data_IF_219011196495
#
_entry.id   IF_219011196495
#
_cell.length_a   1.000
_cell.length_b   1.000
_cell.length_c   1.000
_cell.angle_alpha   90.00
_cell.angle_beta   90.00
_cell.angle_gamma   90.00
#
_symmetry.space_group_name_H-M   'P 1'
#
loop_
_entity.id
_entity.type
_entity.pdbx_description
1 polymer ?
#
# COMPACT_ATOMS: atom_id res chain seq x y z
N UNK A 1 17.32 13.37 -12.00
CA UNK A 1 15.87 13.86 -10.40
C UNK A 1 15.17 12.69 -10.36
N UNK A 2 14.55 11.92 -9.34
CA UNK A 2 13.62 11.38 -8.80
C UNK A 2 12.38 10.99 -8.52
N UNK A 3 11.80 10.78 -8.84
CA UNK A 3 10.05 10.57 -8.63
C UNK A 3 9.95 9.31 -8.27
N UNK A 4 9.04 9.33 -7.05
CA UNK A 4 8.95 8.43 -6.51
C UNK A 4 7.14 7.63 -6.31
N UNK A 5 6.97 6.50 -7.44
CA UNK A 5 5.56 5.98 -7.21
C UNK A 5 5.31 5.13 -6.23
N UNK A 6 4.36 5.11 -5.72
CA UNK A 6 4.08 3.88 -4.69
C UNK A 6 2.45 3.73 -5.37
N UNK A 7 2.40 2.26 -5.19
CA UNK A 7 1.48 1.46 -5.69
C UNK A 7 0.79 0.46 -4.24
N UNK A 8 0.28 0.87 -3.26
CA UNK A 8 -0.74 -0.04 -2.47
C UNK A 8 -1.80 -1.18 -3.13
N UNK A 9 -1.61 -2.14 -3.35
CA UNK A 9 -2.57 -3.23 -4.45
C UNK A 9 -2.92 -4.00 -3.05
N UNK A 10 -3.86 -4.84 -3.68
CA UNK A 10 -4.70 -5.68 -2.54
C UNK A 10 -3.69 -6.63 -1.89
N UNK A 11 -2.85 -6.91 -2.98
CA UNK A 11 -1.74 -8.35 -2.89
C UNK A 11 -0.18 -7.91 -2.52
N UNK A 12 -0.10 -6.45 -2.55
CA UNK A 12 1.00 -5.96 -1.89
C UNK A 12 1.83 -4.62 -2.42
N UNK A 13 3.02 -3.82 -1.88
CA UNK A 13 3.16 -2.60 -2.02
C UNK A 13 4.62 -2.57 -3.34
N UNK A 14 4.15 -1.72 -4.22
CA UNK A 14 5.19 -1.95 -5.34
C UNK A 14 5.89 -0.09 -5.28
N UNK A 15 7.08 -0.19 -5.65
CA UNK A 15 7.57 1.15 -5.20
C UNK A 15 8.56 1.24 -6.61
N UNK A 16 7.97 2.70 -7.51
CA UNK A 16 8.94 2.19 -8.77
C UNK A 16 9.57 4.48 -8.51
N UNK A 17 11.14 3.79 -8.69
CA UNK A 17 11.97 5.33 -8.86
C UNK A 17 11.97 5.94 -10.65
N UNK A 18 11.21 6.67 -10.77
CA UNK A 18 11.32 7.15 -12.53
C UNK A 18 12.25 8.46 -12.46
N UNK A 19 12.98 8.70 -13.49
CA UNK A 19 13.68 9.97 -14.10
C UNK A 19 13.03 10.79 -14.80
N UNK A 20 13.49 12.03 -14.85
CA UNK A 20 12.41 13.39 -15.96
C UNK A 20 11.88 12.64 -17.02
N UNK A 21 12.55 11.84 -17.66
CA UNK A 21 12.04 11.03 -19.12
C UNK A 21 11.45 10.38 -19.08
N UNK A 22 11.15 9.89 -17.85
CA UNK A 22 9.54 8.70 -17.90
C UNK A 22 10.95 7.12 -17.57
N UNK A 23 11.89 7.37 -17.84
CA UNK A 23 12.94 5.88 -17.35
C UNK A 23 12.46 5.16 -16.09
N UNK A 24 12.81 3.62 -16.15
CA UNK A 24 12.53 3.54 -14.57
C UNK A 24 13.91 3.10 -14.06
N UNK A 25 14.52 4.12 -13.18
CA UNK A 25 15.62 3.44 -12.75
C UNK A 25 15.48 2.48 -11.63
N UNK A 26 14.85 2.06 -11.30
CA UNK A 26 14.38 0.95 -9.81
C UNK A 26 13.33 1.04 -9.59
N UNK A 27 13.17 -0.15 -9.20
CA UNK A 27 11.89 -0.73 -8.21
C UNK A 27 12.25 -1.73 -7.45
N UNK A 28 10.94 -1.96 -6.70
CA UNK A 28 11.24 -2.59 -5.22
C UNK A 28 9.64 -3.07 -5.20
N UNK A 29 9.40 -4.26 -5.02
CA UNK A 29 7.86 -4.91 -4.32
C UNK A 29 8.15 -5.57 -3.27
N UNK A 30 6.87 -5.78 -2.30
CA UNK A 30 6.56 -6.41 -1.11
C UNK A 30 5.58 -7.19 -0.78
N UNK A 31 4.98 -8.34 -0.56
CA UNK A 31 3.78 -9.10 -0.40
C UNK A 31 3.84 -8.48 0.88
N UNK A 32 2.43 -8.32 0.88
CA UNK A 32 1.59 -8.24 2.45
C UNK A 32 1.47 -9.53 3.25
N UNK A 33 1.84 -9.66 4.11
CA UNK A 33 2.24 -10.69 4.62
C UNK A 33 1.01 -11.67 5.42
N UNK A 34 -0.21 -11.14 5.51
CA UNK A 34 -1.21 -11.78 6.18
C UNK A 34 -2.71 -11.99 5.75
N UNK A 35 -2.55 -12.56 4.45
CA UNK A 35 -3.39 -12.10 3.44
C UNK A 35 -4.71 -13.76 3.35
N UNK A 36 -3.96 -14.38 4.06
CA UNK A 36 -5.07 -15.98 4.12
C UNK A 36 -5.41 -15.99 5.68
N UNK A 37 -5.99 -14.66 6.35
CA UNK A 37 -6.46 -14.93 7.27
C UNK A 37 -8.18 -15.87 6.98
N UNK A 38 -8.43 -16.66 7.83
CA UNK A 38 -9.76 -17.46 7.40
C UNK A 38 -10.64 -16.50 7.27
N UNK A 39 -11.47 -16.47 5.79
CA UNK A 39 -12.34 -15.60 5.47
C UNK A 39 -13.54 -16.33 6.39
N UNK A 40 -14.17 -15.10 6.82
CA UNK A 40 -15.97 -15.82 6.74
C UNK A 40 -16.75 -15.15 5.66
N UNK A 41 -17.63 -15.92 5.01
CA UNK A 41 -18.38 -15.86 3.79
C UNK A 41 -18.87 -14.14 3.93
N UNK A 42 -18.57 -13.51 2.83
CA UNK A 42 -18.79 -12.02 2.88
C UNK A 42 -18.17 -11.13 3.39
N UNK A 43 -17.07 -11.59 4.43
CA UNK A 43 -15.94 -10.42 5.09
C UNK A 43 -14.71 -10.97 4.46
N UNK A 44 -14.05 -9.24 4.27
CA UNK A 44 -12.91 -9.00 3.60
C UNK A 44 -12.59 -8.01 3.89
N UNK A 45 -11.41 -8.49 5.07
CA UNK A 45 -10.38 -7.15 5.53
C UNK A 45 -9.09 -7.26 5.48
N UNK A 46 -8.25 -6.49 5.87
CA UNK A 46 -6.62 -6.15 5.79
C UNK A 46 -6.29 -5.46 7.33
N UNK A 47 -5.36 -5.54 7.76
CA UNK A 47 -4.55 -4.74 8.72
C UNK A 47 -3.51 -3.89 8.16
N UNK A 48 -4.00 -2.19 7.85
CA UNK A 48 -3.44 -1.58 7.67
C UNK A 48 -1.67 -1.48 8.12
N UNK A 49 -1.87 -2.42 9.11
CA UNK A 49 -0.49 -1.95 9.63
C UNK A 49 0.70 -2.97 8.86
N UNK A 50 -0.03 -3.93 8.05
CA UNK A 50 0.53 -4.86 7.12
C UNK A 50 0.86 -4.00 5.78
N UNK A 51 0.41 -3.07 5.61
CA UNK A 51 0.74 -1.82 4.77
C UNK A 51 2.15 -1.31 4.56
N UNK A 52 2.05 -0.84 5.72
CA UNK A 52 3.17 0.21 6.30
C UNK A 52 4.30 -0.50 6.28
N UNK A 53 4.13 -2.07 7.27
CA UNK A 53 5.33 -2.50 7.64
C UNK A 53 5.93 -3.03 5.51
N UNK A 54 4.85 -3.32 5.14
CA UNK A 54 5.46 -4.20 4.01
C UNK A 54 5.87 -2.54 2.95
N UNK A 55 5.17 -1.23 3.05
CA UNK A 55 5.55 0.02 2.37
C UNK A 55 7.16 0.42 2.84
N UNK A 56 7.54 0.17 4.16
CA UNK A 56 9.00 0.73 4.74
C UNK A 56 9.78 -0.57 4.11
N UNK A 57 9.87 -1.92 4.23
CA UNK A 57 10.44 -2.68 3.63
C UNK A 57 10.70 -2.87 2.69
N UNK A 58 9.89 -2.27 1.51
CA UNK A 58 10.15 -2.04 -0.06
C UNK A 58 11.10 -1.08 -0.24
N UNK A 59 10.70 0.18 0.64
CA UNK A 59 11.51 1.85 0.41
C UNK A 59 12.98 1.58 1.47
N UNK A 60 12.68 0.53 2.30
CA UNK A 60 14.37 0.38 2.74
C UNK A 60 15.18 -0.68 1.90
N UNK A 61 14.21 -1.70 0.77
CA UNK A 61 15.18 -1.93 -0.33
C UNK A 61 15.67 -1.04 -1.48
N UNK A 62 14.76 -0.49 -1.98
CA UNK A 62 14.59 0.93 -2.75
C UNK A 62 16.19 1.61 -2.80
N UNK A 63 15.65 2.23 -1.20
CA UNK A 63 16.71 3.17 -0.61
C UNK A 63 18.59 2.51 -0.21
N UNK A 64 18.27 1.37 -0.50
CA UNK A 64 20.03 0.78 0.41
C UNK A 64 20.82 1.72 -0.43
N UNK A 65 20.65 1.73 -1.84
CA UNK A 65 21.58 2.11 -3.18
C UNK A 65 21.68 4.07 -2.49
N UNK A 66 22.83 4.57 -2.03
CA UNK A 66 22.64 5.91 -1.75
C UNK A 66 22.24 6.85 -3.19
N UNK A 67 22.65 6.45 -4.45
CA UNK A 67 21.84 7.03 -5.37
C UNK A 67 20.43 6.62 -5.44
N UNK A 68 19.61 6.31 -5.11
CA UNK A 68 18.10 6.42 -5.32
C UNK A 68 17.86 7.51 -4.49
N UNK A 69 18.34 7.88 -3.63
CA UNK A 69 18.36 9.09 -2.38
C UNK A 69 17.69 10.35 -2.97
N UNK A 70 17.71 11.04 -4.84
CA UNK A 70 17.32 11.88 -4.75
C UNK A 70 16.07 11.67 -5.32
N UNK A 71 15.17 12.09 -4.20
CA UNK A 71 13.57 12.41 -4.82
C UNK A 71 13.11 13.32 -4.87
N UNK A 72 12.92 13.82 -5.46
CA UNK A 72 11.62 15.17 -5.69
C UNK A 72 10.76 15.33 -5.06
N UNK A 73 9.85 14.30 -6.10
CA UNK A 73 8.26 14.37 -5.93
C UNK A 73 7.70 12.74 -5.50
N UNK A 74 7.03 12.73 -4.56
CA UNK A 74 5.80 11.10 -4.53
C UNK A 74 4.33 10.86 -4.91
N UNK A 75 4.25 10.35 -5.37
CA UNK A 75 2.82 9.68 -6.02
C UNK A 75 2.28 8.62 -5.57
N UNK A 76 1.21 8.42 -4.73
CA UNK A 76 0.48 7.07 -4.06
C UNK A 76 -0.16 6.68 -4.72
N UNK A 77 -1.24 5.71 -5.08
CA UNK A 77 -1.98 5.03 -5.67
C UNK A 77 -2.44 4.16 -4.56
N UNK A 78 -3.61 3.87 -4.57
CA UNK A 78 -4.11 2.34 -3.51
C UNK A 78 -5.19 1.98 -4.36
N UNK A 79 -5.67 0.93 -3.70
CA UNK A 79 -6.70 0.15 -4.08
C UNK A 79 -7.93 0.43 -4.04
N UNK A 80 -9.16 0.93 -4.83
CA UNK A 80 -10.33 1.80 -4.61
C UNK A 80 -11.40 1.11 -3.92
N UNK A 81 -12.05 1.85 -3.51
CA UNK A 81 -13.19 0.93 -2.68
C UNK A 81 -12.74 0.64 -1.61
N UNK A 82 -11.67 0.73 -1.09
CA UNK A 82 -11.57 0.33 0.68
C UNK A 82 -11.64 1.48 1.48
N UNK A 83 -12.27 1.00 2.62
CA UNK A 83 -12.01 1.81 3.84
C UNK A 83 -11.82 1.63 5.43
N UNK A 84 -10.94 2.61 5.61
CA UNK A 84 -10.40 2.17 6.90
C UNK A 84 -10.92 3.59 7.97
N UNK A 85 -11.44 3.76 8.77
CA UNK A 85 -11.80 4.12 9.67
C UNK A 85 -10.77 4.66 10.66
N UNK A 86 -10.28 5.64 11.03
CA UNK A 86 -9.10 6.67 11.88
C UNK A 86 -9.43 7.67 12.85
N UNK A 87 -8.46 7.15 13.79
CA UNK A 87 -8.69 9.15 14.93
C UNK A 87 -8.40 10.33 14.48
N UNK A 88 -8.69 11.28 14.78
CA UNK A 88 -7.78 12.51 14.47
C UNK A 88 -6.78 12.53 14.25
N UNK A 89 -5.64 11.69 14.89
CA UNK A 89 -4.59 11.63 14.89
C UNK A 89 -3.63 10.42 14.06
N UNK A 90 -4.99 10.38 13.30
CA UNK A 90 -4.41 9.19 11.52
C UNK A 90 -4.53 7.88 12.52
N UNK A 91 -4.53 7.49 13.69
CA UNK A 91 -4.04 5.65 14.12
C UNK A 91 -5.48 4.64 13.61
N UNK A 92 -5.27 4.17 12.57
CA UNK A 92 -6.21 3.45 12.56
C UNK A 92 -7.23 2.57 13.74
N UNK A 93 -8.72 2.35 13.90
CA UNK A 93 -9.67 1.94 14.62
C UNK A 93 -10.16 0.65 14.33
N UNK A 94 -9.64 0.17 13.40
CA UNK A 94 -9.64 -1.37 13.08
C UNK A 94 -9.01 -1.76 11.88
N UNK A 95 -9.44 -2.92 11.43
CA UNK A 95 -9.29 -3.80 9.92
C UNK A 95 -9.90 -2.71 8.75
N UNK A 96 -8.98 -2.65 7.82
CA UNK A 96 -9.76 -2.28 6.50
C UNK A 96 -10.68 -3.03 6.07
N UNK A 97 -11.80 -2.35 5.53
CA UNK A 97 -13.40 -2.90 4.75
C UNK A 97 -12.40 -3.18 2.67
N UNK A 98 -11.78 -4.03 3.00
CA UNK A 98 -12.10 -3.96 1.39
C UNK A 98 -12.95 -4.26 0.45
N UNK A 99 -12.68 -3.52 -1.02
CA UNK A 99 -13.74 -3.76 -2.26
C UNK A 99 -14.99 -4.50 -2.57
N UNK A 100 -13.95 -5.91 -2.19
CA UNK A 100 -15.17 -7.02 -1.87
C UNK A 100 -15.22 -7.64 -1.12
N UNK A 101 -15.56 -6.70 0.27
CA UNK A 101 -16.82 -7.20 1.54
C UNK A 101 -17.93 -7.09 1.30
N UNK A 102 -18.37 -7.70 1.73
CA UNK A 102 -20.21 -7.96 1.26
C UNK A 102 -20.93 -7.90 2.76
N UNK A 103 -20.57 -7.53 3.57
CA UNK A 103 -21.09 -7.80 4.95
C UNK A 103 -22.66 -6.30 4.89
N UNK A 104 -22.61 -5.67 4.18
CA UNK A 104 -23.08 -3.99 3.96
C UNK A 104 -24.28 -4.39 3.09
N UNK A 105 -24.87 -5.44 2.78
CA UNK A 105 -26.16 -5.53 1.41
C UNK A 105 -26.79 -5.27 1.97
N UNK A 106 -27.34 -4.90 3.50
CA UNK A 106 -29.25 -4.20 3.50
C UNK A 106 -28.77 -2.28 3.39
N UNK A 107 -27.46 -1.71 3.44
CA UNK A 107 -27.72 -0.66 3.43
C UNK A 107 -26.89 -0.24 1.96
N UNK A 108 -27.32 -1.11 0.95
CA UNK A 108 -26.02 -0.68 -0.29
C UNK A 108 -28.05 -0.52 -1.51
#
# INVERSE_FOLDING_TARGET
MGYLGIDLGTGGVRCLLVEDDGAIRSESSQKLGNRNLAREVGRSEQDPEEWVLALEDAMDHLFSDPAHRDVHAVAVDSTSGTVLPVSPDGNPLGKALMYDDMRATEEA
#
